data_IF_578224900765
#
_entry.id   IF_578224900765
#
_cell.length_a   1.000
_cell.length_b   1.000
_cell.length_c   1.000
_cell.angle_alpha   90.00
_cell.angle_beta   90.00
_cell.angle_gamma   90.00
#
_symmetry.space_group_name_H-M   'P 1'
#
loop_
_entity.id
_entity.type
_entity.pdbx_description
1 polymer ?
#
# COMPACT_ATOMS: atom_id res chain seq x y z
N UNK A 1 32.78 27.75 -15.54
CA UNK A 1 31.41 27.50 -15.28
C UNK A 1 31.41 26.18 -16.37
N UNK A 2 31.53 24.85 -16.27
CA UNK A 2 31.81 23.73 -17.61
C UNK A 2 30.58 23.44 -17.71
N UNK A 3 29.50 23.76 -18.71
CA UNK A 3 27.76 23.08 -19.20
C UNK A 3 28.29 21.53 -19.27
N UNK A 4 29.75 21.12 -19.88
CA UNK A 4 29.82 19.75 -20.59
C UNK A 4 29.37 18.52 -19.59
N UNK A 5 29.77 19.06 -18.80
CA UNK A 5 29.51 18.03 -17.41
C UNK A 5 28.20 17.00 -16.97
N UNK A 6 27.46 18.26 -17.38
CA UNK A 6 25.44 18.12 -16.31
C UNK A 6 25.18 16.18 -17.42
N UNK A 7 25.66 15.97 -18.19
CA UNK A 7 25.05 14.56 -18.61
C UNK A 7 26.06 13.53 -17.60
N UNK A 8 27.17 13.85 -17.39
CA UNK A 8 28.01 13.22 -16.80
C UNK A 8 27.38 12.47 -15.48
N UNK A 9 27.60 14.06 -14.75
CA UNK A 9 27.18 13.73 -13.39
C UNK A 9 26.15 13.57 -13.06
N UNK A 10 24.75 13.70 -13.68
CA UNK A 10 23.42 13.24 -12.73
C UNK A 10 23.08 12.31 -13.24
N UNK A 11 23.56 11.12 -13.84
CA UNK A 11 23.29 9.67 -14.45
C UNK A 11 24.02 9.08 -13.83
N UNK A 12 24.20 8.11 -12.33
CA UNK A 12 24.86 7.50 -11.64
C UNK A 12 23.93 5.94 -12.42
N UNK A 13 25.00 5.31 -13.49
CA UNK A 13 24.95 3.99 -13.36
C UNK A 13 23.97 3.08 -13.48
N UNK A 14 24.15 2.23 -14.44
CA UNK A 14 23.45 1.21 -15.07
C UNK A 14 21.79 0.95 -15.00
N UNK A 15 21.13 1.72 -16.26
CA UNK A 15 19.59 1.83 -16.00
C UNK A 15 19.21 3.36 -15.46
N UNK A 16 18.82 4.23 -16.56
CA UNK A 16 18.26 5.58 -16.09
C UNK A 16 17.32 5.40 -15.50
N UNK A 17 18.02 5.61 -13.87
CA UNK A 17 16.74 6.20 -13.06
C UNK A 17 15.87 7.49 -12.97
N UNK A 18 14.27 6.88 -12.74
CA UNK A 18 13.43 8.02 -12.98
C UNK A 18 13.68 9.42 -11.52
N UNK A 19 13.71 10.21 -12.12
CA UNK A 19 13.65 11.52 -11.18
C UNK A 19 12.67 11.86 -10.35
N UNK A 20 13.33 12.60 -8.89
CA UNK A 20 12.22 12.94 -8.07
C UNK A 20 10.92 12.98 -8.57
N UNK A 21 11.04 13.74 -9.16
CA UNK A 21 9.65 14.66 -9.84
C UNK A 21 9.12 13.57 -10.70
N UNK A 22 9.51 12.74 -11.27
CA UNK A 22 8.53 11.60 -12.24
C UNK A 22 8.49 10.39 -10.58
N UNK A 23 9.31 10.03 -9.42
CA UNK A 23 8.76 9.15 -8.90
C UNK A 23 7.20 9.76 -8.09
N UNK A 24 7.11 10.72 -7.19
CA UNK A 24 6.09 11.52 -6.96
C UNK A 24 4.74 10.99 -7.44
N UNK A 25 4.18 11.22 -8.83
CA UNK A 25 2.83 11.16 -9.29
C UNK A 25 3.17 9.19 -9.54
N UNK A 26 3.69 8.63 -9.86
CA UNK A 26 3.64 7.29 -9.67
C UNK A 26 3.21 6.50 -7.86
N UNK A 27 4.05 7.28 -6.93
CA UNK A 27 3.66 7.16 -5.79
C UNK A 27 2.25 6.85 -5.13
N UNK A 28 2.11 8.60 -5.45
CA UNK A 28 0.83 9.07 -4.55
C UNK A 28 -0.50 7.78 -5.00
N UNK A 29 -0.65 7.18 -6.12
CA UNK A 29 -1.48 6.01 -6.50
C UNK A 29 -1.41 4.82 -5.16
N UNK A 30 -0.63 4.44 -4.79
CA UNK A 30 0.20 3.65 -3.96
C UNK A 30 -0.28 3.87 -2.57
N UNK A 31 0.24 4.96 -2.30
CA UNK A 31 -0.11 5.64 -1.17
C UNK A 31 -1.81 6.01 -0.72
N UNK A 32 -2.43 6.11 -2.21
CA UNK A 32 -3.75 6.44 -1.55
C UNK A 32 -4.57 5.02 -1.30
N UNK A 33 -3.96 4.19 -2.32
CA UNK A 33 -4.52 2.77 -2.30
C UNK A 33 -4.44 2.14 -0.83
N UNK A 34 -3.29 2.41 -0.32
CA UNK A 34 -2.58 1.95 0.97
C UNK A 34 -3.82 2.39 2.05
N UNK A 35 -4.24 3.68 2.22
CA UNK A 35 -4.99 4.50 2.80
C UNK A 35 -6.47 3.97 2.66
N UNK A 36 -6.76 3.37 1.46
CA UNK A 36 -8.15 2.72 1.48
C UNK A 36 -8.01 1.29 2.05
N UNK A 37 -7.24 0.88 2.14
CA UNK A 37 -6.92 -0.71 3.26
C UNK A 37 -7.06 -0.13 4.44
N UNK A 38 -6.34 0.97 5.07
CA UNK A 38 -6.08 1.65 6.28
C UNK A 38 -7.57 1.46 7.05
N UNK A 39 -8.51 2.65 5.91
CA UNK A 39 -10.32 2.66 6.42
C UNK A 39 -11.10 1.72 6.03
N UNK A 40 -10.29 0.25 5.60
CA UNK A 40 -10.85 -0.85 4.93
C UNK A 40 -11.19 -1.62 6.65
N UNK A 41 -9.84 -1.58 7.26
CA UNK A 41 -9.24 -2.09 8.21
C UNK A 41 -9.87 -1.65 9.73
N UNK A 42 -10.06 0.18 9.73
CA UNK A 42 -10.71 0.62 10.79
C UNK A 42 -12.22 0.79 10.66
N UNK A 43 -13.02 0.48 9.72
CA UNK A 43 -14.28 0.25 9.34
C UNK A 43 -14.69 -1.18 10.29
N UNK A 44 -13.84 -2.71 9.47
CA UNK A 44 -13.97 -3.93 10.27
C UNK A 44 -13.89 -4.39 11.55
N UNK A 45 -12.99 -3.43 12.25
CA UNK A 45 -12.69 -3.82 13.21
C UNK A 45 -13.22 -3.53 14.46
N UNK A 46 -13.70 -2.82 14.58
CA UNK A 46 -14.88 -2.95 15.70
C UNK A 46 -16.41 -3.27 14.69
N UNK A 47 -16.26 -4.00 14.25
CA UNK A 47 -17.62 -4.39 13.64
C UNK A 47 -17.89 -6.13 13.57
N UNK A 48 -16.53 -7.09 13.55
CA UNK A 48 -16.09 -8.10 13.56
C UNK A 48 -16.59 -9.02 14.62
N UNK A 49 -18.03 -9.90 14.33
CA UNK A 49 -18.08 -10.59 15.32
C UNK A 49 -17.54 -11.90 16.46
N UNK A 50 -16.45 -12.10 15.67
CA UNK A 50 -15.61 -13.05 15.96
C UNK A 50 -14.28 -12.36 16.33
N UNK A 51 -14.25 -12.27 18.05
CA UNK A 51 -13.33 -11.53 19.16
C UNK A 51 -11.63 -12.31 18.27
N UNK A 52 -12.00 -13.18 17.63
CA UNK A 52 -10.40 -14.26 17.78
C UNK A 52 -9.96 -13.46 15.83
N UNK A 53 -11.12 -13.54 14.72
CA UNK A 53 -10.26 -12.44 13.73
C UNK A 53 -10.17 -10.91 14.12
N UNK A 54 -10.80 -10.53 14.97
CA UNK A 54 -10.74 -9.12 15.44
C UNK A 54 -9.24 -9.27 15.64
N UNK A 55 -8.91 -9.76 16.63
CA UNK A 55 -7.43 -9.83 16.99
C UNK A 55 -6.49 -10.55 16.50
N UNK A 56 -6.76 -11.16 15.31
CA UNK A 56 -5.78 -11.28 14.28
C UNK A 56 -5.44 -10.25 13.67
N UNK A 57 -6.46 -9.76 12.94
CA UNK A 57 -6.92 -8.61 11.89
C UNK A 57 -6.36 -7.25 12.87
N UNK A 58 -6.25 -6.90 14.15
CA UNK A 58 -5.59 -5.95 14.86
C UNK A 58 -4.20 -6.01 15.03
N UNK A 59 -4.09 -7.53 15.24
CA UNK A 59 -2.76 -7.30 15.05
C UNK A 59 -1.34 -7.01 14.16
N UNK A 60 -2.02 -6.89 12.36
CA UNK A 60 -1.43 -6.83 11.45
C UNK A 60 -1.77 -5.16 11.23
N UNK A 61 -1.98 -4.64 12.28
CA UNK A 61 -2.56 -2.58 12.30
C UNK A 61 -1.08 -1.86 12.13
N UNK A 62 -0.31 -2.28 13.09
CA UNK A 62 1.03 -1.91 13.35
C UNK A 62 2.09 -1.57 11.97
N UNK A 63 1.98 -2.83 11.54
CA UNK A 63 2.64 -3.06 10.20
C UNK A 63 2.00 -2.50 8.98
N UNK A 64 0.76 -2.37 9.32
CA UNK A 64 0.27 -1.66 7.73
C UNK A 64 0.71 -0.21 7.85
N UNK A 65 -0.09 0.49 8.90
CA UNK A 65 0.45 1.91 9.59
C UNK A 65 1.37 2.19 9.21
N UNK A 66 2.68 1.23 9.96
CA UNK A 66 4.29 1.55 9.79
C UNK A 66 4.58 1.93 8.28
N UNK A 67 4.26 1.04 7.07
CA UNK A 67 4.19 0.65 5.77
C UNK A 67 3.88 1.72 4.69
N UNK A 68 2.54 2.61 5.27
CA UNK A 68 1.80 3.82 4.85
C UNK A 68 2.32 4.93 5.11
N UNK A 69 3.57 5.25 6.15
CA UNK A 69 3.88 6.23 7.06
C UNK A 69 5.12 6.28 5.75
N UNK A 70 5.64 4.81 5.53
CA UNK A 70 7.02 4.96 4.71
C UNK A 70 6.80 5.40 3.39
N UNK A 71 6.00 4.47 3.05
CA UNK A 71 5.34 5.56 1.46
C UNK A 71 5.05 6.90 1.92
N UNK A 72 4.02 7.75 2.12
CA UNK A 72 3.72 9.04 2.75
C UNK A 72 5.54 9.94 3.19
N UNK A 73 6.06 9.13 4.13
CA UNK A 73 7.76 9.47 3.76
C UNK A 73 8.81 9.55 2.71
N UNK A 74 8.99 8.67 2.30
CA UNK A 74 9.56 8.72 0.56
C UNK A 74 8.79 10.02 -0.35
N UNK A 75 7.50 9.83 -0.59
CA UNK A 75 6.83 11.33 -0.96
C UNK A 75 7.11 12.54 -0.64
N UNK A 76 7.00 12.49 0.42
CA UNK A 76 7.85 13.65 1.07
C UNK A 76 9.46 14.32 0.83
N UNK A 77 9.96 13.06 0.89
CA UNK A 77 11.48 13.26 0.63
C UNK A 77 11.80 13.53 -0.68
N UNK A 78 10.86 12.96 -1.65
CA UNK A 78 11.06 13.39 -3.13
C UNK A 78 10.29 14.81 -3.36
N UNK A 79 9.78 15.26 -2.32
CA UNK A 79 9.63 17.22 -2.31
C UNK A 79 7.96 16.93 -2.92
N UNK A 80 7.18 16.23 -2.62
CA UNK A 80 6.27 15.96 -3.12
C UNK A 80 4.92 15.96 -2.14
N UNK A 81 3.81 15.86 -1.95
CA UNK A 81 2.60 15.85 -0.86
C UNK A 81 1.83 14.46 -1.37
N UNK A 82 1.81 13.87 -0.39
CA UNK A 82 1.20 12.39 -0.16
C UNK A 82 0.03 12.44 0.08
N UNK A 83 -1.34 12.16 -0.23
CA UNK A 83 -2.71 12.18 -0.36
C UNK A 83 -2.72 11.58 1.30
N UNK A 84 -3.27 12.54 2.28
CA UNK A 84 -3.79 12.34 3.70
C UNK A 84 -5.02 11.85 3.88
N UNK A 85 -5.77 11.05 2.90
CA UNK A 85 -7.07 10.03 2.92
C UNK A 85 -8.45 11.12 4.04
N UNK A 86 -8.17 12.15 3.90
CA UNK A 86 -9.37 13.07 4.30
C UNK A 86 -10.75 12.58 3.80
N UNK A 87 -10.52 13.02 2.38
CA UNK A 87 -11.18 12.29 1.40
C UNK A 87 -12.34 11.08 1.52
N UNK A 88 -11.59 10.21 2.25
CA UNK A 88 -12.01 8.93 2.76
C UNK A 88 -13.11 8.42 3.79
N UNK A 89 -14.40 8.77 3.02
CA UNK A 89 -15.22 8.64 4.13
C UNK A 89 -14.97 6.89 4.62
N UNK A 90 -15.04 7.01 5.87
CA UNK A 90 -15.23 6.08 6.60
C UNK A 90 -16.73 4.77 6.43
N UNK A 91 -16.43 3.96 6.27
CA UNK A 91 -17.74 2.95 5.44
C UNK A 91 -18.44 3.62 4.38
N UNK A 92 -17.62 4.62 3.53
CA UNK A 92 -17.89 4.33 1.97
C UNK A 92 -17.23 3.12 1.32
N UNK A 93 -16.32 2.85 1.68
CA UNK A 93 -15.50 1.95 1.47
C UNK A 93 -15.34 0.52 1.94
N UNK A 94 -16.87 0.48 3.31
CA UNK A 94 -16.90 -0.70 4.05
C UNK A 94 -18.69 -1.47 3.36
N UNK A 95 -17.77 -2.10 2.25
CA UNK A 95 -18.56 -3.26 1.63
C UNK A 95 -19.32 -3.97 2.16
N UNK A 96 -19.64 -4.37 3.90
CA UNK A 96 -20.01 -5.47 4.37
C UNK A 96 -20.58 -5.29 5.37
N UNK A 97 -21.72 -6.14 5.41
CA UNK A 97 -22.40 -6.21 6.73
C UNK A 97 -22.03 -7.11 7.96
N UNK A 98 -21.50 -8.42 6.95
CA UNK A 98 -21.23 -9.17 7.66
C UNK A 98 -19.61 -9.72 7.34
N UNK A 99 -18.83 -10.40 8.52
CA UNK A 99 -17.56 -10.93 8.32
C UNK A 99 -17.11 -10.91 7.36
N UNK A 100 -17.45 -12.02 6.75
CA UNK A 100 -17.33 -12.70 5.43
C UNK A 100 -16.85 -11.35 4.61
N UNK A 101 -18.06 -10.56 4.47
CA UNK A 101 -17.80 -9.24 3.09
C UNK A 101 -16.88 -8.31 3.37
N UNK A 102 -16.79 -8.03 5.00
CA UNK A 102 -15.61 -7.22 5.47
C UNK A 102 -14.22 -7.74 5.17
N UNK A 103 -13.76 -8.97 5.53
CA UNK A 103 -12.74 -9.72 5.63
C UNK A 103 -12.28 -9.86 4.04
N UNK A 104 -13.01 -10.37 2.85
CA UNK A 104 -12.79 -10.53 1.61
C UNK A 104 -12.94 -9.02 0.96
N UNK A 105 -13.58 -8.08 1.41
CA UNK A 105 -13.71 -7.03 1.21
C UNK A 105 -11.73 -6.01 1.29
N UNK A 106 -11.02 -6.22 2.53
CA UNK A 106 -9.67 -5.61 3.06
C UNK A 106 -9.00 -6.82 2.40
N UNK A 107 -9.10 -8.23 2.00
CA UNK A 107 -8.22 -9.30 0.94
C UNK A 107 -8.30 -8.75 -0.41
N UNK A 108 -9.25 -8.18 -0.63
CA UNK A 108 -9.34 -7.75 -2.22
C UNK A 108 -8.87 -6.45 -2.84
N UNK A 109 -9.00 -5.65 -1.53
CA UNK A 109 -7.66 -4.20 -1.59
C UNK A 109 -6.84 -4.30 -1.38
N UNK A 110 -6.39 -5.58 -0.57
CA UNK A 110 -4.94 -5.36 0.09
C UNK A 110 -3.81 -6.14 -1.23
N UNK A 111 -5.22 -7.14 -2.16
CA UNK A 111 -4.57 -8.14 -3.50
C UNK A 111 -4.15 -6.69 -4.34
N UNK A 112 -5.27 -6.16 -4.82
CA UNK A 112 -5.07 -5.04 -5.43
C UNK A 112 -3.85 -3.64 -5.46
N UNK A 113 -3.74 -3.54 -4.18
CA UNK A 113 -2.73 -2.68 -3.32
C UNK A 113 -1.48 -3.74 -4.19
N UNK A 114 -1.19 -4.94 -3.28
CA UNK A 114 0.33 -5.68 -3.75
C UNK A 114 0.48 -5.62 -5.48
N UNK A 115 -0.59 -5.91 -5.74
CA UNK A 115 -0.22 -6.30 -7.30
C UNK A 115 0.52 -4.84 -7.88
N UNK A 116 -0.28 -3.33 -7.49
CA UNK A 116 0.05 -2.94 -8.03
C UNK A 116 1.37 -1.94 -7.37
N UNK A 117 2.24 -2.22 -6.36
CA UNK A 117 3.03 -2.27 -5.58
C UNK A 117 4.10 -2.66 -6.43
N UNK A 118 3.88 -4.28 -6.75
CA UNK A 118 4.96 -4.93 -7.05
C UNK A 118 5.33 -5.09 -8.63
N UNK A 119 4.07 -4.26 -9.34
CA UNK A 119 4.21 -4.00 -10.61
C UNK A 119 4.84 -2.72 -10.51
N UNK A 120 4.97 -1.78 -9.63
CA UNK A 120 5.95 -0.21 -9.30
C UNK A 120 7.34 -0.91 -9.28
N UNK A 121 7.53 -1.74 -8.67
CA UNK A 121 8.78 -2.51 -7.77
C UNK A 121 10.01 -2.86 -9.53
N UNK A 122 8.78 -4.07 -10.24
CA UNK A 122 9.64 -4.70 -10.77
C UNK A 122 9.46 -3.75 -12.26
N UNK A 123 9.04 -2.45 -12.63
CA UNK A 123 8.87 -2.08 -13.83
C UNK A 123 9.30 -0.64 -14.28
N UNK A 124 10.06 -0.27 -13.05
CA UNK A 124 9.99 0.95 -12.54
C UNK A 124 11.87 1.01 -12.05
N UNK A 125 12.42 1.69 -12.57
CA UNK A 125 13.58 2.15 -12.31
C UNK A 125 13.76 3.24 -11.08
N UNK A 126 13.22 2.91 -10.21
CA UNK A 126 13.42 3.92 -9.34
C UNK A 126 14.88 4.12 -8.46
N UNK A 127 15.03 5.51 -7.63
CA UNK A 127 16.31 5.61 -6.80
C UNK A 127 16.76 4.55 -5.91
N UNK A 128 17.47 4.03 -6.07
CA UNK A 128 17.88 2.98 -5.16
C UNK A 128 17.47 2.75 -3.68
N UNK A 129 17.35 3.75 -2.96
CA UNK A 129 16.48 3.75 -1.46
C UNK A 129 15.45 4.04 -2.06
N UNK A 130 14.76 4.33 -2.66
CA UNK A 130 13.17 4.57 -3.09
C UNK A 130 12.52 3.21 -3.37
N UNK A 131 13.47 2.21 -3.99
CA UNK A 131 13.54 0.76 -4.48
C UNK A 131 13.17 -0.12 -3.39
N UNK A 132 14.12 0.00 -2.22
CA UNK A 132 14.25 -0.52 -1.32
C UNK A 132 13.02 -0.48 -0.45
N UNK A 133 12.93 0.46 -0.02
CA UNK A 133 12.05 1.04 0.65
C UNK A 133 10.06 0.00 -0.13
N UNK A 134 9.89 0.79 -1.34
CA UNK A 134 9.17 0.01 -2.18
C UNK A 134 9.20 -1.99 -2.44
N UNK A 135 10.38 -2.36 -2.06
CA UNK A 135 10.34 -3.89 -2.16
C UNK A 135 9.69 -4.17 -0.64
N UNK A 136 10.48 -3.38 0.45
CA UNK A 136 9.96 -3.78 1.66
C UNK A 136 9.00 -3.77 2.19
N UNK A 137 8.03 -2.86 1.63
CA UNK A 137 6.35 -2.51 1.72
C UNK A 137 6.05 -3.50 0.58
N UNK A 138 6.34 -4.25 0.12
CA UNK A 138 5.80 -5.28 -0.93
C UNK A 138 6.13 -6.51 -0.32
N UNK A 139 7.06 -6.94 0.24
CA UNK A 139 7.22 -7.86 1.13
C UNK A 139 6.11 -7.70 2.61
N UNK A 140 6.17 -6.86 2.75
CA UNK A 140 5.20 -6.74 4.10
C UNK A 140 3.81 -6.35 3.62
N UNK A 141 3.38 -6.45 2.32
CA UNK A 141 2.00 -6.76 1.83
C UNK A 141 2.09 -8.38 1.49
N UNK A 142 2.44 -8.70 1.06
CA UNK A 142 2.45 -10.29 0.76
C UNK A 142 2.11 -10.86 2.28
N UNK A 143 2.62 -10.37 3.21
CA UNK A 143 2.41 -10.98 5.00
C UNK A 143 1.23 -11.00 5.35
N UNK A 144 0.76 -9.57 5.05
CA UNK A 144 -0.74 -9.37 5.09
C UNK A 144 -1.41 -10.07 4.20
N UNK A 145 -1.21 -10.34 2.91
CA UNK A 145 -1.98 -11.44 2.24
C UNK A 145 -2.06 -12.45 2.60
N UNK A 146 -1.06 -12.83 2.99
CA UNK A 146 -0.97 -14.77 3.49
C UNK A 146 -2.03 -14.61 4.96
N UNK A 147 -1.69 -13.75 5.54
CA UNK A 147 -2.87 -13.83 7.13
C UNK A 147 -4.21 -13.26 6.67
N UNK A 148 -4.50 -12.71 5.80
CA UNK A 148 -5.75 -12.34 4.96
C UNK A 148 -6.54 -13.47 4.32
N UNK A 149 -5.68 -14.33 3.76
CA UNK A 149 -5.98 -15.44 3.21
C UNK A 149 -6.13 -16.77 4.42
N UNK A 150 -5.64 -16.60 4.98
CA UNK A 150 -6.05 -17.65 6.49
C UNK A 150 -7.04 -17.44 6.64
N UNK A 151 -7.22 -15.87 7.58
CA UNK A 151 -8.51 -15.48 7.94
C UNK A 151 -9.82 -15.80 6.82
N UNK A 152 -10.07 -15.60 5.66
CA UNK A 152 -10.45 -15.39 5.06
C UNK A 152 -11.45 -17.14 4.36
N UNK A 153 -10.12 -18.14 4.41
CA UNK A 153 -10.68 -19.20 3.85
C UNK A 153 -11.41 -20.35 4.79
N UNK A 154 -11.71 -19.93 5.86
CA UNK A 154 -13.02 -20.68 6.81
C UNK A 154 -14.29 -19.90 6.77
N UNK A 155 -14.54 -18.87 5.39
CA UNK A 155 -15.59 -18.64 5.44
C UNK A 155 -16.11 -18.38 4.04
N UNK A 156 -17.35 -18.91 3.52
CA UNK A 156 -17.71 -18.54 2.37
C UNK A 156 -17.82 -17.37 1.47
N UNK A 157 -17.36 -17.16 0.63
CA UNK A 157 -16.90 -16.43 -0.34
C UNK A 157 -18.28 -14.88 -0.62
N UNK A 158 -18.57 -14.06 -0.25
CA UNK A 158 -19.70 -13.80 -0.68
C UNK A 158 -19.64 -13.59 -2.25
N UNK A 159 -21.28 -13.36 -2.47
CA UNK A 159 -21.50 -12.99 -4.24
C UNK A 159 -20.96 -11.61 -4.47
N UNK A 160 -20.56 -11.75 -5.53
CA UNK A 160 -20.45 -9.71 -6.02
C UNK A 160 -21.60 -8.83 -6.58
N UNK A 161 -22.63 -8.42 -5.70
CA UNK A 161 -22.87 -7.44 -6.07
C UNK A 161 -22.54 -6.75 -8.05
#
# INVERSE_FOLDING_TARGET
MFPVLRPILNKGGAGRYISREETVPRLNPLVAQHLRVLSAYDYALPRLSSAIDATELNALMPYARTHAAKLSETVFSMGGTPPNGTDLEPGASGQGTTDAEMLYHILDLERAYHDALSEEVDSVHHQERTRAILTHVADGSETRLEALRALTNRLPRPARD
#
